data_IF_967674297562
#
_entry.id   IF_967674297562
#
_cell.length_a   1.000
_cell.length_b   1.000
_cell.length_c   1.000
_cell.angle_alpha   90.00
_cell.angle_beta   90.00
_cell.angle_gamma   90.00
#
_symmetry.space_group_name_H-M   'P 1'
#
loop_
_entity.id
_entity.type
_entity.pdbx_description
1 polymer ?
#
# COMPACT_ATOMS: atom_id res chain seq x y z
N UNK A 1 -7.18 22.79 10.92
CA UNK A 1 -8.19 23.06 10.29
C UNK A 1 -8.15 23.00 8.64
N UNK A 2 -7.24 23.70 7.81
CA UNK A 2 -6.78 24.11 6.67
C UNK A 2 -5.52 22.64 5.93
N UNK A 3 -5.18 21.75 6.85
CA UNK A 3 -4.95 20.63 6.49
C UNK A 3 -5.86 19.46 6.05
N UNK A 4 -7.07 20.15 6.87
CA UNK A 4 -8.27 18.36 6.84
C UNK A 4 -8.79 19.19 5.53
N UNK A 5 -8.88 20.64 4.95
CA UNK A 5 -9.44 20.89 3.90
C UNK A 5 -9.23 20.74 2.37
N UNK A 6 -7.66 20.61 2.91
CA UNK A 6 -6.74 20.43 1.36
C UNK A 6 -6.83 18.68 1.14
N UNK A 7 -6.75 17.97 2.20
CA UNK A 7 -6.91 16.50 1.73
C UNK A 7 -8.13 16.21 1.21
N UNK A 8 -9.46 16.88 1.45
CA UNK A 8 -10.65 16.67 1.23
C UNK A 8 -10.76 17.18 -0.41
N UNK A 9 -10.34 18.28 -0.63
CA UNK A 9 -10.72 18.44 -2.38
C UNK A 9 -9.81 17.81 -2.88
N UNK A 10 -8.65 16.80 -2.80
CA UNK A 10 -8.28 16.25 -4.19
C UNK A 10 -9.17 14.66 -3.85
N UNK A 11 -10.17 14.45 -2.74
CA UNK A 11 -11.37 13.73 -3.42
C UNK A 11 -12.01 13.41 -3.92
N UNK A 12 -12.73 15.41 -4.07
CA UNK A 12 -13.71 15.58 -4.73
C UNK A 12 -13.03 15.68 -6.25
N UNK A 13 -11.99 16.31 -6.56
CA UNK A 13 -11.06 16.30 -8.18
C UNK A 13 -11.17 14.74 -8.54
N UNK A 14 -11.11 13.89 -7.74
CA UNK A 14 -11.00 12.47 -8.38
C UNK A 14 -12.16 12.06 -8.78
N UNK A 15 -13.30 12.10 -7.64
CA UNK A 15 -14.34 11.35 -8.13
C UNK A 15 -15.00 11.94 -9.59
N UNK A 16 -14.77 13.46 -9.47
CA UNK A 16 -14.88 14.36 -11.19
C UNK A 16 -14.12 14.09 -12.22
N UNK A 17 -13.01 13.39 -12.14
CA UNK A 17 -12.49 13.06 -13.46
C UNK A 17 -13.17 11.48 -13.47
N UNK A 18 -13.22 11.26 -12.86
CA UNK A 18 -13.71 9.24 -13.17
C UNK A 18 -14.88 9.66 -13.58
N UNK A 19 -15.99 10.65 -13.78
CA UNK A 19 -17.24 10.84 -14.61
C UNK A 19 -16.99 11.14 -15.85
N UNK A 20 -16.13 11.51 -16.58
CA UNK A 20 -15.75 12.36 -17.94
C UNK A 20 -15.10 11.66 -18.22
N UNK A 21 -14.36 10.22 -18.21
CA UNK A 21 -13.57 8.76 -18.88
C UNK A 21 -14.50 8.51 -19.51
N UNK A 22 -15.56 8.25 -18.96
CA UNK A 22 -16.49 7.35 -19.60
C UNK A 22 -17.18 7.21 -21.21
N UNK A 23 -16.46 7.97 -21.76
CA UNK A 23 -16.80 8.19 -23.21
C UNK A 23 -16.14 7.31 -24.22
N UNK A 24 -14.93 7.20 -24.00
CA UNK A 24 -14.07 6.46 -25.16
C UNK A 24 -13.15 5.21 -25.14
N UNK A 25 -14.25 3.64 -24.83
CA UNK A 25 -13.51 2.82 -25.14
C UNK A 25 -14.15 1.47 -26.36
N UNK A 26 -13.99 1.23 -27.32
CA UNK A 26 -15.09 0.44 -28.15
C UNK A 26 -14.08 -0.68 -28.10
N UNK A 27 -15.04 -2.38 -28.45
CA UNK A 27 -14.82 -3.55 -28.52
C UNK A 27 -13.73 -4.49 -28.21
N UNK A 28 -14.60 -4.96 -26.38
CA UNK A 28 -14.17 -6.03 -25.92
C UNK A 28 -15.33 -6.50 -25.90
N UNK A 29 -15.44 -8.28 -26.01
CA UNK A 29 -16.40 -8.71 -25.78
C UNK A 29 -17.69 -8.64 -24.88
N UNK A 30 -18.75 -8.27 -25.50
CA UNK A 30 -19.94 -7.65 -24.34
C UNK A 30 -20.25 -8.17 -23.48
N UNK A 31 -19.69 -9.24 -23.16
CA UNK A 31 -19.73 -10.00 -21.75
C UNK A 31 -18.92 -9.38 -20.47
N UNK A 32 -17.66 -9.40 -20.65
CA UNK A 32 -16.35 -8.45 -20.28
C UNK A 32 -16.69 -7.13 -20.16
N UNK A 33 -17.81 -6.73 -21.04
CA UNK A 33 -17.48 -5.03 -20.99
C UNK A 33 -18.46 -4.69 -20.02
N UNK A 34 -19.34 -5.37 -19.99
CA UNK A 34 -20.65 -5.31 -19.06
C UNK A 34 -20.12 -5.36 -17.99
N UNK A 35 -19.59 -6.39 -17.92
CA UNK A 35 -18.98 -6.58 -15.99
C UNK A 35 -18.09 -5.24 -15.66
N UNK A 36 -17.17 -5.36 -16.62
CA UNK A 36 -16.38 -4.12 -15.50
C UNK A 36 -16.67 -3.09 -16.10
N UNK A 37 -17.96 -2.76 -16.36
CA UNK A 37 -19.16 -1.31 -16.24
C UNK A 37 -19.93 -1.16 -14.84
N UNK A 38 -20.07 -2.55 -14.85
CA UNK A 38 -21.15 -3.17 -13.24
C UNK A 38 -19.96 -3.07 -12.35
N UNK A 39 -18.68 -3.32 -12.02
CA UNK A 39 -17.92 -3.27 -10.83
C UNK A 39 -17.72 -1.61 -11.08
N UNK A 40 -16.77 -0.89 -11.74
CA UNK A 40 -16.83 0.27 -11.72
C UNK A 40 -18.03 1.58 -11.00
N UNK A 41 -19.14 1.28 -11.65
CA UNK A 41 -20.63 1.56 -11.33
C UNK A 41 -20.91 1.05 -9.64
N UNK A 42 -20.75 -0.02 -9.13
CA UNK A 42 -20.47 -0.50 -7.76
C UNK A 42 -19.65 -0.06 -7.04
N UNK A 43 -18.50 0.11 -7.62
CA UNK A 43 -17.55 0.89 -6.58
C UNK A 43 -17.80 2.26 -6.47
N UNK A 44 -17.89 2.87 -7.77
CA UNK A 44 -18.71 4.24 -7.71
C UNK A 44 -19.68 4.61 -6.38
N UNK A 45 -20.90 3.68 -6.52
CA UNK A 45 -21.50 3.84 -5.59
C UNK A 45 -20.99 4.41 -3.91
N UNK A 46 -20.11 3.20 -3.79
CA UNK A 46 -19.67 2.83 -2.49
C UNK A 46 -18.70 4.10 -1.95
N UNK A 47 -18.10 4.57 -3.10
CA UNK A 47 -17.60 5.94 -2.75
C UNK A 47 -18.11 7.15 -2.87
N UNK A 48 -18.92 6.84 -3.04
CA UNK A 48 -20.18 8.23 -3.04
C UNK A 48 -21.12 8.67 -1.62
N UNK A 49 -20.79 6.89 -1.60
CA UNK A 49 -21.43 6.79 0.26
C UNK A 49 -20.86 7.66 1.62
N UNK A 50 -19.50 6.94 0.97
CA UNK A 50 -18.35 7.47 2.15
C UNK A 50 -18.62 8.91 1.89
N UNK A 51 -18.08 9.73 0.70
CA UNK A 51 -18.01 10.91 0.37
C UNK A 51 -19.50 11.53 0.98
N UNK A 52 -20.65 11.22 0.91
CA UNK A 52 -21.82 12.12 1.50
C UNK A 52 -21.29 11.39 3.05
N UNK A 53 -21.30 10.57 3.58
CA UNK A 53 -21.59 10.10 4.87
C UNK A 53 -19.99 11.33 5.94
N UNK A 54 -19.40 11.51 4.61
CA UNK A 54 -18.05 12.40 5.51
C UNK A 54 -18.93 13.86 5.78
N UNK A 55 -19.43 14.28 4.57
CA UNK A 55 -19.90 15.44 4.66
C UNK A 55 -21.17 15.65 5.81
N UNK A 56 -21.97 14.95 5.73
CA UNK A 56 -22.90 14.52 6.49
C UNK A 56 -22.48 14.43 8.24
N UNK A 57 -21.43 13.70 8.67
CA UNK A 57 -21.21 13.64 9.47
C UNK A 57 -20.41 15.12 10.13
N UNK A 58 -19.81 16.05 9.38
CA UNK A 58 -19.12 17.37 9.80
C UNK A 58 -20.86 18.25 10.42
N UNK A 59 -21.78 17.93 10.00
CA UNK A 59 -23.89 18.20 10.59
C UNK A 59 -24.18 17.67 11.28
N UNK A 60 -22.98 16.25 12.31
CA UNK A 60 -23.54 15.33 13.32
C UNK A 60 -24.98 14.47 12.61
N UNK A 61 -25.25 14.54 11.29
CA UNK A 61 -26.16 13.91 10.71
C UNK A 61 -25.60 12.44 9.54
N UNK A 62 -24.57 11.90 9.85
CA UNK A 62 -23.80 10.57 9.54
C UNK A 62 -24.81 9.64 9.49
N UNK A 63 -24.84 8.91 8.60
CA UNK A 63 -25.64 7.10 8.41
C UNK A 63 -25.19 6.70 9.64
N UNK A 64 -26.68 6.53 10.81
CA UNK A 64 -26.29 5.81 11.74
C UNK A 64 -28.01 4.71 11.99
N UNK A 65 -27.50 3.63 12.60
CA UNK A 65 -28.41 2.82 12.82
C UNK A 65 -29.63 3.32 14.07
N UNK A 66 -30.63 2.88 14.06
CA UNK A 66 -31.72 3.02 14.74
C UNK A 66 -32.40 4.64 14.82
N UNK A 67 -32.34 5.12 13.56
CA UNK A 67 -32.73 6.49 13.52
C UNK A 67 -33.17 6.61 11.35
N UNK A 68 -33.68 7.86 11.56
CA UNK A 68 -34.35 7.63 9.90
C UNK A 68 -33.32 8.35 9.23
N UNK A 69 -32.79 7.21 7.93
CA UNK A 69 -32.09 7.38 6.75
C UNK A 69 -32.43 8.13 6.00
N UNK A 70 -31.50 9.25 5.81
CA UNK A 70 -31.72 10.77 5.39
C UNK A 70 -31.76 10.05 3.72
N UNK A 71 -32.34 11.31 2.59
CA UNK A 71 -32.34 11.13 1.51
C UNK A 71 -31.47 10.96 0.58
N UNK A 72 -30.50 11.24 1.00
CA UNK A 72 -29.22 11.71 0.00
C UNK A 72 -28.67 9.99 0.80
N UNK A 73 -28.87 9.57 1.18
CA UNK A 73 -27.70 8.33 1.56
C UNK A 73 -29.02 7.07 0.76
N UNK A 74 -30.66 7.54 0.60
CA UNK A 74 -31.64 6.50 0.15
C UNK A 74 -30.93 6.18 -1.22
N UNK A 75 -30.17 7.41 -2.13
CA UNK A 75 -29.98 7.28 -3.63
C UNK A 75 -29.15 5.90 -4.09
N UNK A 76 -28.21 4.97 -2.82
CA UNK A 76 -27.51 4.58 -2.80
C UNK A 76 -27.87 3.12 -1.89
N UNK A 77 -29.01 3.00 -1.60
CA UNK A 77 -29.05 1.69 -0.47
C UNK A 77 -30.72 1.49 -1.41
N UNK A 78 -30.73 -0.08 -0.72
CA UNK A 78 -31.79 -0.84 -1.58
C UNK A 78 -32.77 -0.58 -0.38
N UNK A 79 -34.02 -0.70 -0.55
CA UNK A 79 -35.66 0.28 0.28
C UNK A 79 -35.33 -0.56 1.51
N UNK A 80 -34.43 -2.76 1.66
CA UNK A 80 -34.94 -3.17 2.59
C UNK A 80 -33.51 -2.79 3.27
N UNK A 81 -32.37 -2.70 2.71
CA UNK A 81 -31.43 -1.92 3.77
C UNK A 81 -31.67 -0.60 4.40
N UNK A 82 -32.21 0.46 4.01
CA UNK A 82 -32.66 1.70 4.44
C UNK A 82 -33.81 1.09 5.61
N UNK A 83 -34.58 -0.06 5.79
CA UNK A 83 -34.92 -0.24 6.74
C UNK A 83 -34.52 -1.10 7.85
N UNK A 84 -33.71 -1.64 7.22
CA UNK A 84 -32.48 -2.47 8.44
C UNK A 84 -32.06 -1.66 9.42
N UNK A 85 -31.07 -0.26 8.85
CA UNK A 85 -30.85 0.64 9.42
C UNK A 85 -31.45 1.20 10.04
N UNK A 86 -32.33 1.84 10.13
CA UNK A 86 -33.45 2.62 10.37
C UNK A 86 -33.88 1.64 11.19
N UNK A 87 -33.96 0.29 11.52
CA UNK A 87 -34.66 -0.14 12.71
C UNK A 87 -33.37 -0.90 13.27
N UNK A 88 -32.24 -0.93 13.04
CA UNK A 88 -30.67 -1.26 13.35
C UNK A 88 -30.77 -0.76 15.38
N UNK A 89 -29.45 -0.86 15.81
CA UNK A 89 -29.19 -0.56 17.06
C UNK A 89 -28.93 1.12 16.93
N UNK A 90 -29.45 1.55 18.30
CA UNK A 90 -29.47 3.25 17.94
C UNK A 90 -27.92 3.97 18.53
N UNK A 91 -27.16 4.29 17.29
CA UNK A 91 -26.16 4.70 17.50
C UNK A 91 -25.43 4.50 16.54
N UNK A 92 -25.12 2.89 16.19
CA UNK A 92 -24.34 2.10 15.73
C UNK A 92 -23.97 3.16 14.29
N UNK A 93 -22.91 3.20 13.46
CA UNK A 93 -22.55 3.74 12.45
C UNK A 93 -21.95 2.52 11.44
N UNK A 94 -22.60 2.57 10.45
CA UNK A 94 -22.23 1.12 9.99
C UNK A 94 -21.09 1.27 8.60
N UNK A 95 -20.89 2.42 8.42
CA UNK A 95 -19.67 3.15 7.56
C UNK A 95 -18.50 2.81 8.41
N UNK A 96 -18.73 3.17 9.91
CA UNK A 96 -17.48 2.95 10.65
C UNK A 96 -17.26 1.42 11.40
N UNK A 97 -17.99 0.87 11.38
CA UNK A 97 -18.48 -0.80 12.04
C UNK A 97 -18.40 -0.45 13.43
N UNK A 98 -18.72 0.76 14.41
CA UNK A 98 -18.51 0.68 15.45
C UNK A 98 -19.74 2.04 15.72
N UNK A 99 -19.89 2.26 17.20
CA UNK A 99 -20.68 3.59 17.78
C UNK A 99 -20.36 4.73 18.10
N UNK A 100 -19.23 4.85 18.30
CA UNK A 100 -18.05 5.98 18.04
C UNK A 100 -17.20 6.76 17.40
N UNK A 101 -17.01 7.49 16.77
CA UNK A 101 -15.92 8.28 16.36
C UNK A 101 -16.70 8.43 14.81
N UNK A 102 -15.82 8.69 13.43
CA UNK A 102 -16.14 9.25 12.60
C UNK A 102 -15.54 8.23 11.08
N UNK A 103 -15.54 8.17 10.09
CA UNK A 103 -14.61 7.55 9.17
C UNK A 103 -13.67 8.72 9.01
N UNK A 104 -12.87 8.27 9.49
CA UNK A 104 -11.24 9.30 9.14
C UNK A 104 -10.65 9.22 7.67
N UNK A 105 -10.50 8.11 7.16
CA UNK A 105 -9.97 7.50 6.30
C UNK A 105 -10.73 5.96 5.85
N UNK A 106 -10.33 5.82 4.53
CA UNK A 106 -10.98 4.32 3.88
C UNK A 106 -10.44 3.93 2.39
N UNK A 107 -9.91 2.82 2.89
CA UNK A 107 -9.54 1.95 1.42
C UNK A 107 -10.48 0.76 0.90
N UNK A 108 -10.68 0.80 -0.05
CA UNK A 108 -11.86 -0.30 -1.02
C UNK A 108 -11.68 -0.92 -2.08
N UNK A 109 -11.25 -2.78 -1.57
CA UNK A 109 -11.41 -3.27 -2.94
C UNK A 109 -12.40 -4.17 -3.03
N UNK A 110 -12.53 -5.25 -4.24
CA UNK A 110 -13.06 -5.97 -4.43
C UNK A 110 -13.14 -7.10 -3.53
N UNK A 111 -14.08 -8.17 -2.79
CA UNK A 111 -13.73 -9.30 -1.90
C UNK A 111 -13.32 -10.39 -3.44
N UNK A 112 -12.53 -11.43 -2.71
CA UNK A 112 -12.04 -12.40 -3.60
C UNK A 112 -13.10 -13.38 -3.53
N UNK A 113 -13.86 -13.63 -2.65
CA UNK A 113 -15.11 -14.25 -2.69
C UNK A 113 -16.60 -13.27 -3.54
N UNK A 114 -17.07 -13.88 -4.73
CA UNK A 114 -17.93 -12.96 -5.13
C UNK A 114 -19.23 -13.76 -4.94
N UNK A 115 -20.44 -13.29 -4.90
CA UNK A 115 -21.37 -14.14 -4.73
C UNK A 115 -22.35 -14.07 -6.19
N UNK A 116 -23.36 -14.84 -6.77
CA UNK A 116 -23.78 -15.30 -7.73
C UNK A 116 -24.42 -13.68 -8.18
N UNK A 117 -24.96 -13.05 -9.20
CA UNK A 117 -25.24 -11.65 -8.71
C UNK A 117 -25.37 -10.06 -8.29
N UNK A 118 -23.99 -10.31 -7.22
CA UNK A 118 -23.68 -9.36 -6.36
C UNK A 118 -22.51 -9.27 -6.51
N UNK A 119 -21.79 -8.12 -6.44
CA UNK A 119 -20.70 -7.53 -6.32
C UNK A 119 -20.14 -7.36 -4.94
N UNK A 120 -19.85 -8.08 -4.44
CA UNK A 120 -19.16 -7.89 -3.24
C UNK A 120 -17.90 -6.82 -3.20
N UNK A 121 -17.60 -5.67 -2.34
CA UNK A 121 -16.49 -4.79 -2.37
C UNK A 121 -16.43 -4.92 -0.45
N UNK A 122 -14.55 -4.77 0.13
CA UNK A 122 -14.57 -4.71 1.16
C UNK A 122 -13.66 -3.56 1.18
N UNK A 123 -13.81 -2.70 2.54
CA UNK A 123 -13.86 -1.48 2.72
C UNK A 123 -13.04 -1.53 4.14
N UNK A 124 -11.81 -1.19 4.15
CA UNK A 124 -10.71 -1.30 5.48
C UNK A 124 -10.77 0.26 5.92
N UNK A 125 -11.79 0.37 6.48
CA UNK A 125 -12.09 1.93 7.44
C UNK A 125 -11.52 2.34 8.77
N UNK A 126 -10.61 3.14 8.87
CA UNK A 126 -9.98 3.70 10.03
C UNK A 126 -10.90 4.62 10.54
N UNK A 127 -10.79 4.85 12.11
CA UNK A 127 -11.79 5.35 12.67
C UNK A 127 -11.30 5.35 14.10
N UNK A 128 -10.85 6.28 14.86
CA UNK A 128 -10.23 6.78 15.95
C UNK A 128 -8.89 5.84 16.02
N UNK A 129 -8.33 5.81 14.97
CA UNK A 129 -7.14 5.09 14.96
C UNK A 129 -7.12 3.72 14.72
N UNK A 130 -8.26 2.74 14.96
CA UNK A 130 -8.55 1.60 14.69
C UNK A 130 -9.27 1.38 13.55
N UNK A 131 -8.94 0.20 12.46
CA UNK A 131 -8.81 0.22 11.51
C UNK A 131 -9.62 -1.36 11.37
N UNK A 132 -11.03 -1.56 10.93
CA UNK A 132 -11.76 -2.18 10.90
C UNK A 132 -12.25 -2.79 9.57
N UNK A 133 -12.69 -4.26 8.80
CA UNK A 133 -13.15 -4.56 7.61
C UNK A 133 -14.31 -4.37 7.78
N UNK A 134 -14.95 -4.11 6.50
CA UNK A 134 -16.77 -3.40 6.49
C UNK A 134 -16.64 -3.75 5.06
N UNK A 135 -17.92 -5.17 4.80
CA UNK A 135 -18.36 -5.74 3.41
C UNK A 135 -19.13 -4.85 3.10
N UNK A 136 -19.41 -4.45 1.53
CA UNK A 136 -20.93 -4.33 1.04
C UNK A 136 -21.06 -5.41 -0.22
N UNK A 137 -22.52 -5.15 -0.55
CA UNK A 137 -23.02 -6.25 -1.04
C UNK A 137 -23.46 -5.03 -2.18
N UNK A 138 -23.10 -5.30 -3.35
CA UNK A 138 -23.84 -4.25 -4.44
C UNK A 138 -24.70 -5.15 -5.22
N UNK A 139 -25.74 -4.49 -5.97
CA UNK A 139 -26.68 -5.45 -6.91
C UNK A 139 -26.89 -4.87 -8.05
N UNK A 140 -27.35 -4.95 -8.91
CA UNK A 140 -27.65 -3.69 -10.11
C UNK A 140 -29.08 -4.16 -10.07
N UNK A 141 -30.10 -3.20 -9.86
CA UNK A 141 -31.57 -2.96 -10.00
C UNK A 141 -31.86 -1.96 -10.75
N UNK A 142 -32.88 -2.59 -12.07
CA UNK A 142 -33.56 -1.15 -12.91
C UNK A 142 -32.46 -0.58 -13.35
N UNK A 143 -30.84 -0.85 -13.81
CA UNK A 143 -29.87 -0.18 -14.40
C UNK A 143 -29.34 0.69 -13.94
N UNK A 144 -29.56 0.59 -12.03
CA UNK A 144 -28.68 1.40 -11.05
C UNK A 144 -27.97 0.09 -10.11
N UNK A 145 -26.73 0.55 -10.10
CA UNK A 145 -26.29 0.04 -8.79
C UNK A 145 -26.73 0.24 -7.15
N UNK A 146 -27.25 -0.55 -6.25
CA UNK A 146 -27.75 0.10 -5.06
C UNK A 146 -27.31 -1.00 -4.13
N UNK A 147 -26.84 -0.61 -2.66
CA UNK A 147 -25.71 -1.38 -1.79
C UNK A 147 -26.95 -2.20 -1.23
N UNK A 148 -27.20 -3.55 -0.93
CA UNK A 148 -28.34 -4.15 -0.60
C UNK A 148 -28.06 -4.72 1.07
N UNK A 149 -26.32 -4.48 1.59
CA UNK A 149 -26.24 -5.53 2.50
C UNK A 149 -24.44 -4.67 2.77
N UNK A 150 -24.45 -4.37 4.15
CA UNK A 150 -23.26 -3.36 4.81
C UNK A 150 -22.84 -4.38 5.70
N UNK A 151 -21.78 -5.38 6.18
CA UNK A 151 -21.68 -5.82 7.23
C UNK A 151 -19.99 -6.11 7.30
N UNK A 152 -19.70 -6.11 8.84
CA UNK A 152 -18.53 -6.67 9.26
C UNK A 152 -18.60 -7.42 10.67
N UNK A 153 -17.38 -7.46 11.49
CA UNK A 153 -16.87 -8.61 12.51
C UNK A 153 -18.23 -8.37 13.29
N UNK A 154 -18.87 -9.47 13.62
CA UNK A 154 -20.27 -9.82 14.74
C UNK A 154 -21.08 -8.60 14.41
N UNK A 155 -21.41 -8.09 13.18
CA UNK A 155 -22.76 -7.31 12.65
C UNK A 155 -23.15 -7.22 11.10
N UNK A 156 -24.40 -7.48 11.14
CA UNK A 156 -24.69 -6.97 9.43
C UNK A 156 -26.19 -6.02 9.43
N UNK A 157 -26.20 -5.30 8.53
CA UNK A 157 -27.55 -4.52 7.81
C UNK A 157 -27.73 -5.11 6.18
N UNK A 158 -29.10 -5.25 6.48
CA UNK A 158 -29.85 -5.68 4.78
C UNK A 158 -29.88 -7.31 5.05
N UNK A 159 -30.00 -8.31 4.02
CA UNK A 159 -30.31 -8.99 3.50
C UNK A 159 -30.15 -10.52 4.33
N UNK A 160 -30.82 -10.85 5.52
CA UNK A 160 -31.09 -12.27 5.97
C UNK A 160 -31.70 -12.90 5.69
N UNK A 161 -31.31 -13.82 4.08
CA UNK A 161 -32.35 -15.04 4.25
C UNK A 161 -31.35 -16.22 4.87
N UNK A 162 -32.38 -16.68 4.82
CA UNK A 162 -31.59 -18.18 5.86
C UNK A 162 -30.61 -18.69 5.98
N UNK A 163 -29.77 -18.76 4.76
CA UNK A 163 -28.52 -19.29 4.75
C UNK A 163 -27.53 -18.85 4.86
N UNK A 164 -27.73 -17.06 5.87
CA UNK A 164 -26.55 -16.39 5.90
C UNK A 164 -26.79 -16.27 7.29
N UNK A 165 -27.15 -17.28 8.21
CA UNK A 165 -26.94 -17.29 9.27
C UNK A 165 -25.42 -18.49 9.78
N UNK A 166 -25.35 -19.38 8.33
CA UNK A 166 -23.81 -20.05 8.38
C UNK A 166 -22.59 -19.16 8.22
N UNK A 167 -22.34 -18.35 7.88
CA UNK A 167 -20.91 -17.19 7.73
C UNK A 167 -20.34 -16.79 8.93
N UNK A 168 -20.80 -16.64 10.16
CA UNK A 168 -20.47 -15.88 11.04
C UNK A 168 -19.81 -16.58 11.45
N UNK A 169 -18.58 -16.96 12.03
CA UNK A 169 -17.50 -17.63 12.93
C UNK A 169 -17.92 -17.39 14.34
N UNK A 170 -18.96 -18.17 14.31
CA UNK A 170 -19.07 -18.36 16.06
C UNK A 170 -20.32 -18.80 16.36
N UNK A 171 -21.21 -19.68 16.53
CA UNK A 171 -22.23 -20.26 16.89
C UNK A 171 -22.72 -21.58 16.80
N UNK A 172 -22.47 -22.30 17.87
CA UNK A 172 -22.84 -23.66 18.13
C UNK A 172 -24.17 -23.89 17.94
N UNK A 173 -24.92 -24.95 17.17
CA UNK A 173 -25.68 -26.23 17.29
C UNK A 173 -26.60 -26.01 16.38
N UNK A 174 -26.09 -27.58 15.98
CA UNK A 174 -27.45 -28.72 14.85
C UNK A 174 -28.41 -28.33 14.25
N UNK A 175 -29.24 -28.90 13.53
CA UNK A 175 -28.71 -30.08 12.53
C UNK A 175 -29.92 -29.52 11.44
N UNK A 176 -29.15 -30.47 10.27
CA UNK A 176 -30.46 -31.10 8.60
C UNK A 176 -29.15 -31.21 7.76
N UNK A 177 -29.30 -32.46 7.82
CA UNK A 177 -28.68 -33.25 6.47
C UNK A 177 -28.56 -32.59 5.33
N UNK A 178 -27.65 -32.68 4.39
CA UNK A 178 -27.47 -32.99 3.30
C UNK A 178 -26.52 -33.80 2.71
N UNK A 179 -26.40 -34.90 2.08
CA UNK A 179 -25.57 -35.70 1.66
C UNK A 179 -24.27 -34.95 0.97
N UNK A 180 -23.07 -35.88 1.44
CA UNK A 180 -21.72 -35.49 1.03
C UNK A 180 -21.75 -35.42 -0.31
N UNK A 181 -20.69 -35.24 -1.36
CA UNK A 181 -20.35 -35.77 -2.76
C UNK A 181 -20.06 -37.23 -2.20
N UNK A 182 -20.46 -37.84 -3.46
CA UNK A 182 -19.85 -39.31 -3.55
C UNK A 182 -18.25 -39.28 -3.84
N UNK A 183 -17.80 -40.62 -3.48
CA UNK A 183 -15.93 -41.13 -3.80
C UNK A 183 -15.72 -40.59 -4.83
N UNK A 184 -15.99 -40.15 -6.27
CA UNK A 184 -15.65 -40.20 -7.54
C UNK A 184 -15.46 -38.65 -7.98
N UNK A 185 -15.75 -37.92 -7.05
CA UNK A 185 -15.99 -36.38 -6.96
C UNK A 185 -14.68 -36.20 -6.41
N UNK A 186 -14.69 -36.70 -4.83
CA UNK A 186 -13.55 -36.47 -4.17
C UNK A 186 -12.04 -37.06 -4.79
N UNK A 187 -11.74 -38.30 -5.12
CA UNK A 187 -10.95 -38.73 -5.66
C UNK A 187 -10.51 -37.90 -7.18
N UNK A 188 -11.82 -37.71 -8.25
CA UNK A 188 -11.18 -36.22 -9.36
C UNK A 188 -10.46 -34.80 -9.12
N UNK A 189 -11.03 -34.26 -8.08
CA UNK A 189 -9.99 -33.10 -7.28
C UNK A 189 -8.88 -33.58 -6.83
N UNK A 190 -8.62 -34.79 -5.83
CA UNK A 190 -7.81 -35.28 -5.30
C UNK A 190 -6.40 -35.50 -7.06
N UNK A 191 -6.83 -36.15 -7.66
CA UNK A 191 -5.72 -35.99 -9.41
C UNK A 191 -5.77 -35.02 -9.64
N UNK A 192 -6.30 -33.86 -9.11
CA UNK A 192 -5.93 -32.61 -10.32
C UNK A 192 -5.46 -31.47 -9.34
N UNK A 193 -4.65 -32.01 -7.95
CA UNK A 193 -4.06 -31.05 -7.42
C UNK A 193 -2.26 -31.59 -7.58
N UNK A 194 -2.20 -32.96 -7.76
CA UNK A 194 -0.82 -33.59 -8.02
C UNK A 194 -0.58 -33.40 -9.28
N UNK A 195 -0.88 -32.98 -10.57
CA UNK A 195 -0.36 -32.74 -11.41
C UNK A 195 0.04 -31.30 -11.57
N UNK A 196 -0.15 -30.07 -10.71
CA UNK A 196 0.54 -29.11 -10.85
C UNK A 196 1.98 -28.34 -10.07
N UNK A 197 2.53 -29.49 -9.45
CA UNK A 197 3.14 -30.10 -8.22
C UNK A 197 4.75 -30.38 -8.52
N UNK A 198 4.47 -30.97 -10.10
CA UNK A 198 6.16 -30.90 -10.36
C UNK A 198 6.83 -30.56 -10.81
N UNK A 199 6.61 -28.94 -11.76
CA UNK A 199 7.65 -27.78 -12.30
C UNK A 199 7.64 -26.85 -11.27
N UNK A 200 7.87 -26.44 -10.16
CA UNK A 200 7.68 -25.96 -8.84
C UNK A 200 8.76 -26.48 -7.97
N UNK A 201 9.73 -27.33 -8.23
CA UNK A 201 10.96 -27.65 -7.30
C UNK A 201 12.25 -27.04 -7.83
N UNK A 202 11.73 -25.76 -6.70
CA UNK A 202 13.48 -25.34 -6.44
C UNK A 202 13.08 -24.04 -5.64
N UNK A 203 11.80 -23.98 -4.54
CA UNK A 203 11.76 -22.90 -3.81
C UNK A 203 12.08 -23.51 -2.56
N UNK A 204 13.43 -23.89 -2.32
CA UNK A 204 13.45 -24.26 -0.77
C UNK A 204 13.43 -22.61 0.13
N UNK A 205 12.33 -22.68 0.98
CA UNK A 205 12.33 -21.47 1.89
C UNK A 205 10.90 -20.63 1.88
N UNK A 206 9.77 -21.05 2.15
CA UNK A 206 8.46 -20.67 2.42
C UNK A 206 8.32 -20.38 3.67
N UNK A 207 9.71 -20.86 4.60
CA UNK A 207 9.36 -20.24 6.11
C UNK A 207 8.89 -19.00 6.18
N UNK A 208 7.89 -18.62 6.92
CA UNK A 208 7.69 -16.99 6.91
C UNK A 208 8.64 -16.93 7.54
N UNK A 209 9.04 -15.07 7.90
CA UNK A 209 10.57 -14.34 8.46
C UNK A 209 9.68 -14.31 9.40
N UNK A 210 10.54 -14.91 11.46
CA UNK A 210 10.24 -14.48 12.37
C UNK A 210 10.58 -12.81 12.94
N UNK A 211 9.42 -12.24 13.16
CA UNK A 211 9.89 -10.88 14.34
C UNK A 211 10.57 -11.32 15.52
N UNK A 212 11.62 -10.37 15.81
CA UNK A 212 12.23 -9.25 15.47
C UNK A 212 13.37 -10.20 14.14
N UNK A 213 13.45 -9.39 13.19
CA UNK A 213 14.59 -9.67 12.24
C UNK A 213 15.86 -8.99 12.27
N UNK A 214 16.88 -9.20 12.04
CA UNK A 214 18.38 -8.67 12.38
C UNK A 214 19.39 -8.92 11.45
N UNK A 215 19.67 -8.29 10.17
CA UNK A 215 21.40 -8.95 9.48
C UNK A 215 22.20 -7.35 9.78
N UNK A 216 23.30 -8.04 10.42
CA UNK A 216 24.30 -7.08 10.51
C UNK A 216 25.67 -6.82 8.99
N UNK A 217 25.24 -8.15 8.02
CA UNK A 217 26.45 -8.32 7.61
C UNK A 217 27.18 -8.88 7.69
N UNK A 218 27.96 -9.29 9.30
CA UNK A 218 28.94 -9.35 9.65
C UNK A 218 30.13 -10.85 9.05
N UNK A 219 29.28 -11.39 7.95
CA UNK A 219 29.74 -12.52 7.15
C UNK A 219 30.80 -12.00 6.02
N UNK A 220 31.00 -13.00 5.35
CA UNK A 220 32.12 -12.31 4.43
C UNK A 220 30.94 -12.82 2.43
N UNK A 221 29.74 -13.27 2.99
CA UNK A 221 28.78 -13.47 2.24
C UNK A 221 27.59 -12.89 2.61
N UNK A 222 26.22 -12.92 1.60
CA UNK A 222 25.24 -12.89 2.38
C UNK A 222 24.62 -13.96 3.10
N UNK A 223 24.13 -13.95 4.10
CA UNK A 223 23.46 -15.10 4.49
C UNK A 223 22.33 -15.90 4.09
N UNK A 224 21.81 -16.97 4.10
CA UNK A 224 20.82 -18.49 3.31
C UNK A 224 19.96 -17.43 3.01
N UNK A 225 19.24 -16.83 3.70
CA UNK A 225 18.05 -16.64 3.56
C UNK A 225 17.84 -15.45 2.53
N UNK A 226 19.03 -14.89 2.26
CA UNK A 226 19.02 -13.67 1.07
C UNK A 226 18.64 -13.92 -0.33
N UNK A 227 18.05 -13.73 -1.39
CA UNK A 227 18.31 -13.76 -2.87
C UNK A 227 19.06 -12.78 -3.76
N UNK A 228 19.26 -12.94 -4.65
CA UNK A 228 19.83 -11.43 -5.71
C UNK A 228 19.31 -11.49 -6.57
N UNK A 229 18.32 -10.47 -6.83
CA UNK A 229 17.54 -10.71 -8.28
C UNK A 229 18.52 -9.77 -9.22
N UNK A 230 18.95 -10.38 -10.37
CA UNK A 230 19.39 -9.44 -11.04
C UNK A 230 21.09 -9.40 -10.71
N UNK A 231 21.82 -10.29 -10.46
CA UNK A 231 23.12 -10.95 -9.49
C UNK A 231 24.21 -10.09 -10.72
N UNK A 232 24.55 -8.95 -10.14
CA UNK A 232 25.86 -8.38 -10.96
C UNK A 232 26.82 -8.55 -9.99
N UNK A 233 27.82 -9.65 -9.89
CA UNK A 233 29.03 -9.89 -8.77
C UNK A 233 30.42 -9.38 -8.55
N UNK A 234 30.31 -8.76 -9.77
CA UNK A 234 31.42 -7.37 -9.79
C UNK A 234 30.76 -5.81 -9.28
N UNK A 235 29.52 -5.98 -8.82
CA UNK A 235 28.92 -4.45 -8.65
C UNK A 235 28.81 -4.51 -7.06
N UNK A 236 28.75 -5.68 -6.15
CA UNK A 236 28.47 -5.82 -4.90
C UNK A 236 29.85 -6.56 -4.58
N UNK A 237 29.98 -6.29 -2.99
CA UNK A 237 30.36 -6.98 -2.14
C UNK A 237 30.58 -7.27 -0.59
N UNK A 238 30.29 -8.14 0.33
CA UNK A 238 30.18 -8.72 1.56
C UNK A 238 31.00 -8.51 2.07
N UNK A 239 31.57 -7.05 3.06
CA UNK A 239 32.74 -7.50 3.89
C UNK A 239 32.96 -6.81 4.92
N UNK A 240 33.08 -7.09 6.10
CA UNK A 240 33.52 -6.23 6.95
C UNK A 240 32.15 -5.57 8.05
N UNK A 241 31.16 -6.30 7.94
CA UNK A 241 29.68 -5.80 8.22
C UNK A 241 28.81 -4.84 7.59
N UNK A 242 29.06 -5.13 6.18
CA UNK A 242 28.24 -4.35 5.09
C UNK A 242 28.51 -4.75 3.87
N UNK A 243 27.50 -4.35 2.91
CA UNK A 243 27.35 -4.67 1.68
C UNK A 243 27.79 -3.45 0.54
N UNK A 244 29.36 -3.38 0.13
CA UNK A 244 29.33 -2.17 -0.79
C UNK A 244 28.82 -2.72 -2.09
N UNK A 245 28.02 -1.85 -2.58
CA UNK A 245 27.61 -1.93 -3.71
C UNK A 245 27.62 -0.60 -4.83
N UNK A 246 27.46 -0.78 -6.08
CA UNK A 246 27.83 0.21 -6.76
C UNK A 246 26.79 0.44 -7.76
N UNK A 247 26.37 0.78 -8.32
CA UNK A 247 25.26 1.30 -9.56
C UNK A 247 26.14 2.18 -10.79
N UNK A 248 25.73 1.52 -11.81
CA UNK A 248 26.65 2.40 -13.05
C UNK A 248 25.51 2.35 -14.40
N UNK A 249 25.55 3.36 -15.06
CA UNK A 249 24.90 3.20 -16.64
C UNK A 249 23.43 3.62 -16.33
N UNK A 250 22.88 3.95 -15.21
CA UNK A 250 21.27 4.49 -15.42
C UNK A 250 20.21 3.56 -15.57
N UNK A 251 19.08 3.75 -14.79
CA UNK A 251 17.87 3.95 -14.73
C UNK A 251 17.53 2.13 -13.95
N UNK A 252 18.41 1.79 -13.29
CA UNK A 252 18.61 0.93 -11.90
C UNK A 252 17.48 1.31 -10.85
N UNK A 253 16.32 0.58 -10.94
CA UNK A 253 15.48 1.22 -9.56
C UNK A 253 14.26 -0.67 -9.59
N UNK A 254 13.45 -0.41 -8.72
CA UNK A 254 12.97 -1.30 -8.72
C UNK A 254 11.43 -0.71 -9.81
N UNK A 255 11.08 -0.15 -10.64
CA UNK A 255 10.57 0.28 -11.35
C UNK A 255 11.09 -0.78 -12.98
N UNK A 256 12.02 -0.85 -13.02
CA UNK A 256 12.72 -1.75 -14.49
C UNK A 256 13.25 -2.62 -14.39
N UNK A 257 12.41 -3.21 -14.92
CA UNK A 257 12.70 -4.70 -15.13
C UNK A 257 14.80 -5.25 -16.26
N UNK A 258 14.76 -6.40 -15.16
CA UNK A 258 16.44 -6.53 -15.61
C UNK A 258 17.04 -5.04 -14.82
N UNK A 259 16.91 -4.71 -13.55
CA UNK A 259 17.43 -3.92 -12.90
C UNK A 259 18.61 -4.85 -11.87
N UNK A 260 19.80 -4.15 -11.56
CA UNK A 260 20.68 -5.21 -11.06
C UNK A 260 20.79 -5.16 -9.18
N UNK A 261 21.10 -6.40 -8.98
CA UNK A 261 21.52 -6.29 -7.36
C UNK A 261 20.37 -5.94 -6.40
N UNK A 262 19.24 -6.49 -6.88
CA UNK A 262 18.28 -6.31 -5.87
C UNK A 262 18.43 -7.20 -4.78
N UNK A 263 18.89 -7.01 -3.55
CA UNK A 263 18.82 -7.96 -2.04
C UNK A 263 17.61 -8.12 -1.98
N UNK A 264 17.03 -9.41 -2.07
CA UNK A 264 15.64 -9.60 -1.41
C UNK A 264 16.02 -11.11 0.04
N UNK A 265 15.04 -10.71 0.61
CA UNK A 265 14.51 -11.63 1.89
C UNK A 265 13.02 -12.53 1.91
N UNK A 266 13.53 -13.55 1.65
CA UNK A 266 12.21 -14.53 2.53
C UNK A 266 11.28 -14.37 2.12
N UNK A 267 9.94 -14.16 2.84
CA UNK A 267 8.49 -14.04 3.09
C UNK A 267 8.29 -13.16 3.07
N UNK A 268 7.55 -11.96 3.25
CA UNK A 268 7.22 -10.55 4.41
C UNK A 268 6.58 -11.27 6.10
N UNK A 269 6.81 -10.66 6.65
CA UNK A 269 6.23 -10.73 7.67
C UNK A 269 4.55 -10.53 7.48
N UNK A 270 3.54 -11.23 8.29
CA UNK A 270 2.31 -10.85 8.45
C UNK A 270 1.75 -9.83 9.06
N UNK A 271 0.82 -8.67 8.79
CA UNK A 271 0.42 -7.97 9.73
C UNK A 271 1.44 -6.78 9.42
N UNK A 272 1.32 -5.38 10.51
CA UNK A 272 1.79 -4.07 11.00
C UNK A 272 3.82 -4.87 10.91
N UNK A 273 4.46 -4.07 10.61
CA UNK A 273 6.07 -3.99 10.63
C UNK A 273 6.14 -2.98 10.29
N UNK A 274 7.88 -2.31 10.72
CA UNK A 274 8.90 -1.44 10.47
C UNK A 274 9.94 -2.59 10.15
N UNK A 275 10.36 -2.36 8.66
CA UNK A 275 11.20 -2.50 7.45
C UNK A 275 12.54 -1.63 7.47
N UNK A 276 13.77 -1.60 7.96
CA UNK A 276 14.65 -0.28 8.10
C UNK A 276 16.14 -0.79 7.56
N UNK A 277 17.00 -0.05 6.49
CA UNK A 277 17.49 -0.18 5.94
C UNK A 277 18.99 0.98 6.53
N UNK A 278 19.77 0.87 7.10
CA UNK A 278 20.87 1.86 7.43
C UNK A 278 22.21 1.62 6.54
N UNK A 279 22.31 2.71 6.96
CA UNK A 279 24.42 2.66 5.73
C UNK A 279 24.38 4.22 5.18
N UNK A 280 25.36 4.33 4.30
CA UNK A 280 26.04 5.10 3.59
C UNK A 280 25.86 5.43 2.30
N UNK A 281 25.99 6.64 1.78
CA UNK A 281 25.65 7.02 0.34
C UNK A 281 26.78 8.04 0.00
N UNK A 282 27.16 7.91 -0.95
CA UNK A 282 28.17 8.68 -2.06
C UNK A 282 27.41 9.50 -2.77
N UNK A 283 26.88 10.49 -2.88
CA UNK A 283 26.08 11.10 -3.82
C UNK A 283 26.48 11.78 -4.74
N UNK A 284 27.04 11.23 -5.36
CA UNK A 284 28.68 11.59 -6.67
C UNK A 284 27.60 12.33 -8.07
N UNK A 285 26.66 11.35 -8.77
CA UNK A 285 25.88 11.92 -9.52
C UNK A 285 24.59 12.32 -9.28
N UNK A 286 24.18 12.74 -8.71
CA UNK A 286 22.85 13.69 -7.92
C UNK A 286 21.90 12.56 -8.51
N UNK A 287 21.92 11.46 -8.91
CA UNK A 287 20.87 10.35 -8.97
C UNK A 287 20.90 9.44 -8.52
N UNK A 288 21.26 9.32 -7.38
CA UNK A 288 21.50 8.09 -6.97
C UNK A 288 19.57 7.63 -6.09
N UNK A 289 19.51 6.57 -5.81
CA UNK A 289 18.41 6.45 -4.90
C UNK A 289 18.44 5.22 -4.19
N UNK A 290 18.07 5.21 -3.01
CA UNK A 290 18.43 4.21 -2.19
C UNK A 290 16.98 3.35 -1.37
N UNK A 291 16.53 2.22 -2.45
CA UNK A 291 15.16 2.06 -2.22
C UNK A 291 15.22 0.79 -1.16
N UNK A 292 14.17 0.57 -0.61
CA UNK A 292 13.99 -0.52 0.40
C UNK A 292 12.05 -0.73 0.49
N UNK A 293 11.85 -1.87 0.80
CA UNK A 293 10.55 -1.96 0.30
C UNK A 293 10.12 -3.36 0.13
N UNK A 294 8.85 -3.95 -0.23
CA UNK A 294 8.21 -4.99 -0.39
C UNK A 294 8.35 -5.18 -1.94
N UNK A 295 9.26 -6.63 -2.60
CA UNK A 295 9.38 -6.38 -4.21
C UNK A 295 8.84 -7.67 -4.59
N UNK A 296 8.19 -7.66 -5.72
CA UNK A 296 7.57 -8.90 -6.94
C UNK A 296 8.38 -9.10 -7.67
N UNK A 297 8.07 -8.00 -8.53
CA UNK A 297 8.78 -7.71 -9.53
C UNK A 297 8.58 -6.07 -9.99
N UNK A 298 8.86 -5.88 -10.84
CA UNK A 298 9.33 -4.31 -12.15
C UNK A 298 7.51 -3.86 -12.24
N UNK A 299 6.58 -4.61 -12.00
CA UNK A 299 4.70 -4.30 -11.94
C UNK A 299 4.28 -4.25 -10.70
N UNK A 300 4.79 -4.86 -9.49
CA UNK A 300 4.53 -5.44 -8.45
C UNK A 300 5.06 -4.92 -6.85
N UNK A 301 5.28 -4.18 -6.68
CA UNK A 301 6.46 -3.06 -5.53
C UNK A 301 5.71 -2.27 -4.96
N UNK A 302 6.15 -2.08 -3.36
CA UNK A 302 5.99 -0.58 -2.88
C UNK A 302 7.41 -0.42 -1.90
N UNK A 303 7.59 0.42 -2.05
CA UNK A 303 8.99 1.08 -1.58
C UNK A 303 9.07 2.54 -0.93
N UNK A 304 10.15 2.56 0.19
CA UNK A 304 10.30 3.68 0.25
C UNK A 304 11.57 4.32 -0.62
N UNK A 305 11.77 5.29 -0.75
CA UNK A 305 13.29 5.55 -1.41
C UNK A 305 14.06 7.11 -1.26
N UNK A 306 14.90 6.90 -0.18
CA UNK A 306 15.65 8.47 -0.58
C UNK A 306 16.55 8.93 -2.03
N UNK A 307 16.02 9.60 -2.78
CA UNK A 307 16.58 10.09 -3.68
C UNK A 307 17.49 11.31 -3.67
N UNK A 308 18.65 11.33 -3.83
CA UNK A 308 19.45 12.49 -4.67
C UNK A 308 18.96 12.96 -6.00
N UNK A 309 18.68 14.19 -6.06
CA UNK A 309 18.13 14.44 -7.59
C UNK A 309 18.85 16.17 -7.87
N UNK A 310 19.65 15.83 -8.68
CA UNK A 310 20.13 17.58 -9.63
C UNK A 310 18.98 18.26 -10.40
N UNK A 311 19.27 19.19 -9.66
CA UNK A 311 18.30 20.25 -10.41
C UNK A 311 19.02 21.71 -10.67
N UNK A 312 18.84 22.40 -11.39
CA UNK A 312 19.28 23.91 -12.08
C UNK A 312 20.35 24.60 -10.92
N UNK A 313 19.83 24.41 -9.69
CA UNK A 313 20.59 25.23 -8.48
C UNK A 313 21.73 23.46 -8.01
N UNK A 314 21.89 22.48 -8.31
CA UNK A 314 22.70 21.26 -7.76
C UNK A 314 21.56 20.42 -6.97
N UNK A 315 22.39 19.40 -6.92
CA UNK A 315 22.13 18.16 -5.93
C UNK A 315 21.09 18.66 -4.72
N UNK A 316 19.96 18.06 -4.37
CA UNK A 316 18.83 17.80 -3.43
C UNK A 316 18.35 16.53 -3.17
N UNK A 317 17.92 16.44 -1.76
CA UNK A 317 17.93 15.07 -0.91
C UNK A 317 16.00 15.20 -1.32
N UNK A 318 15.53 14.02 -1.71
CA UNK A 318 14.15 13.78 -1.80
C UNK A 318 13.32 12.49 -0.83
N UNK A 319 12.59 12.46 -0.20
CA UNK A 319 12.01 10.87 0.43
C UNK A 319 10.68 10.51 -0.47
N UNK A 320 11.01 9.63 -0.78
CA UNK A 320 9.37 9.31 -1.79
C UNK A 320 8.89 7.59 -1.47
N UNK A 321 7.65 7.79 -1.46
CA UNK A 321 7.21 6.64 -1.27
C UNK A 321 6.25 5.80 -2.99
N UNK A 322 6.48 5.09 -3.11
CA UNK A 322 5.97 4.54 -4.32
C UNK A 322 5.35 3.11 -4.04
N UNK A 323 3.86 2.84 -4.55
CA UNK A 323 3.41 1.82 -4.65
C UNK A 323 3.03 1.42 -6.09
N UNK A 324 3.54 0.34 -7.10
CA UNK A 324 3.19 0.10 -7.96
C UNK A 324 2.25 -1.33 -8.06
N UNK A 325 1.25 -1.89 -8.30
CA UNK A 325 0.58 -2.85 -8.69
C UNK A 325 0.08 -3.31 -9.96
N UNK A 326 -0.04 -4.40 -10.11
CA UNK A 326 -0.68 -4.75 -11.25
C UNK A 326 -2.56 -4.62 -10.79
N UNK A 327 -3.30 -3.84 -11.73
CA UNK A 327 -4.37 -4.26 -12.05
C UNK A 327 -5.52 -5.09 -13.29
N UNK A 328 -6.51 -5.61 -12.35
CA UNK A 328 -7.07 -6.40 -13.22
C UNK A 328 -7.76 -5.56 -14.84
N UNK A 329 -7.33 -5.84 -16.07
CA UNK A 329 -7.85 -5.14 -17.01
C UNK A 329 -7.64 -4.37 -17.24
N UNK A 330 -6.56 -3.81 -16.91
CA UNK A 330 -5.54 -2.50 -17.20
C UNK A 330 -4.32 -2.67 -17.95
N UNK A 331 -3.57 -2.31 -19.07
CA UNK A 331 -2.63 -2.77 -19.83
C UNK A 331 -1.56 -2.31 -19.07
N UNK A 332 -1.50 -1.09 -18.31
CA UNK A 332 -0.66 -0.91 -17.26
C UNK A 332 -0.60 -0.56 -15.64
N UNK A 333 0.33 -1.37 -15.04
CA UNK A 333 0.68 -1.25 -13.52
C UNK A 333 0.07 0.26 -12.91
N UNK A 334 -0.63 0.01 -12.04
CA UNK A 334 -1.33 1.71 -11.58
C UNK A 334 -0.27 1.70 -10.50
N UNK A 335 0.43 3.16 -10.38
CA UNK A 335 0.91 3.67 -9.58
C UNK A 335 0.78 4.73 -8.45
N UNK A 336 0.69 4.67 -7.64
CA UNK A 336 0.83 5.95 -6.42
C UNK A 336 1.49 6.26 -5.71
N UNK A 337 1.85 7.13 -5.63
CA UNK A 337 3.42 8.44 -5.12
C UNK A 337 2.97 9.11 -4.92
N UNK A 338 4.13 9.45 -3.46
CA UNK A 338 4.33 10.83 -3.61
C UNK A 338 6.02 11.07 -3.19
N UNK A 339 6.12 12.11 -3.79
CA UNK A 339 7.69 12.73 -3.34
C UNK A 339 7.57 14.12 -2.42
N UNK A 340 8.62 13.99 -1.43
CA UNK A 340 8.48 14.83 -0.22
C UNK A 340 10.41 15.64 -0.22
N UNK A 341 10.60 16.60 -1.67
CA UNK A 341 11.42 17.61 -1.19
C UNK A 341 11.82 17.83 -0.29
N UNK A 342 13.41 17.03 0.14
CA UNK A 342 13.44 17.95 1.97
C UNK A 342 14.24 18.97 2.03
N UNK A 343 15.13 19.85 0.48
CA UNK A 343 15.49 20.89 0.87
C UNK A 343 14.76 21.97 -0.27
N UNK A 344 14.05 21.77 -1.19
CA UNK A 344 13.20 22.71 -1.52
C UNK A 344 11.86 23.04 -1.26
N UNK A 345 11.40 24.08 -0.42
CA UNK A 345 10.31 24.36 0.27
C UNK A 345 10.41 23.11 1.56
N UNK A 346 10.91 22.06 1.63
CA UNK A 346 11.34 21.15 2.26
C UNK A 346 11.46 21.39 3.41
N UNK A 347 11.48 20.77 4.55
CA UNK A 347 11.36 20.47 6.20
C UNK A 347 12.57 21.03 6.84
N UNK A 348 14.01 20.95 5.81
CA UNK A 348 15.34 21.10 6.11
C UNK A 348 15.48 22.66 5.52
N UNK A 349 15.59 22.32 4.24
CA UNK A 349 15.95 24.20 3.67
C UNK A 349 14.02 24.09 3.16
N UNK A 350 14.59 25.86 3.38
CA UNK A 350 13.12 26.30 2.71
C UNK A 350 13.34 27.01 1.12
N UNK A 351 14.56 27.29 0.76
CA UNK A 351 15.17 27.40 -0.09
C UNK A 351 16.83 26.90 -0.46
N UNK A 352 16.53 25.89 -1.21
CA UNK A 352 18.14 25.33 -1.57
C UNK A 352 19.09 26.26 -2.47
N UNK A 353 18.21 27.30 -3.10
CA UNK A 353 18.74 27.63 -4.33
C UNK A 353 19.37 28.95 -3.55
N UNK A 354 19.70 29.50 -2.94
CA UNK A 354 20.03 30.64 -2.33
C UNK A 354 21.59 30.36 -1.59
N UNK A 355 22.31 31.01 -1.86
CA UNK A 355 23.92 30.78 -1.86
C UNK A 355 24.17 30.01 -0.76
N UNK A 356 23.41 30.59 0.30
CA UNK A 356 23.82 30.04 1.85
C UNK A 356 23.63 28.89 1.81
N UNK A 357 22.14 28.35 1.70
CA UNK A 357 21.16 27.53 2.15
C UNK A 357 21.79 26.21 0.57
N UNK A 358 22.61 26.63 -0.64
CA UNK A 358 23.47 25.67 -1.31
C UNK A 358 24.68 24.88 -0.53
N UNK A 359 25.22 25.58 -0.11
CA UNK A 359 26.55 24.91 1.25
C UNK A 359 25.68 24.06 1.80
N UNK A 360 24.87 24.72 2.66
CA UNK A 360 23.95 23.70 3.62
C UNK A 360 23.83 22.30 3.26
N UNK A 361 23.14 22.55 2.10
CA UNK A 361 22.30 21.02 0.94
C UNK A 361 23.87 20.47 1.20
N UNK A 362 24.79 20.99 0.05
CA UNK A 362 26.36 20.26 -0.08
C UNK A 362 26.85 19.57 1.16
N UNK A 363 26.56 20.01 2.09
CA UNK A 363 27.46 19.81 3.56
C UNK A 363 26.22 18.33 4.05
N UNK A 364 25.31 18.73 4.50
CA UNK A 364 24.25 17.57 4.25
C UNK A 364 24.53 16.96 3.77
N UNK A 365 24.34 16.72 2.07
CA UNK A 365 25.07 15.42 1.09
C UNK A 365 25.96 14.60 1.52
N UNK A 366 27.20 15.38 1.46
CA UNK A 366 28.67 14.93 1.86
C UNK A 366 28.69 14.37 3.26
N UNK A 367 27.72 14.99 4.26
CA UNK A 367 27.45 14.11 5.64
C UNK A 367 26.83 12.77 5.34
N UNK A 368 25.96 12.38 4.47
CA UNK A 368 25.67 11.14 4.40
C UNK A 368 26.08 10.40 4.41
N UNK A 369 27.37 10.49 3.62
CA UNK A 369 28.37 9.20 3.42
C UNK A 369 29.55 8.94 4.70
N UNK A 370 29.27 10.60 5.60
CA UNK A 370 30.19 10.13 7.08
C UNK A 370 29.57 9.62 7.78
N UNK A 371 28.32 9.74 8.48
CA UNK A 371 27.72 9.80 9.13
C UNK A 371 26.44 8.70 9.06
N UNK A 372 25.83 8.43 7.61
CA UNK A 372 24.98 7.48 7.39
C UNK A 372 23.24 7.93 7.55
N UNK A 373 22.61 6.91 7.33
CA UNK A 373 21.16 7.59 6.78
C UNK A 373 20.64 6.37 7.59
N UNK A 374 19.53 6.38 7.88
CA UNK A 374 18.16 5.06 8.01
C UNK A 374 16.93 5.38 6.87
N UNK A 375 16.53 4.40 6.33
CA UNK A 375 15.10 4.65 5.31
C UNK A 375 14.49 3.53 5.89
N UNK A 376 13.10 3.28 6.36
CA UNK A 376 11.79 2.68 6.88
C UNK A 376 10.96 2.44 6.25
N UNK A 377 10.31 1.18 5.75
CA UNK A 377 9.39 1.52 4.78
C UNK A 377 8.27 0.81 6.54
N UNK A 378 6.98 1.81 7.14
CA UNK A 378 6.37 1.14 7.61
C UNK A 378 5.04 0.27 6.76
N UNK A 379 4.59 -0.29 7.31
CA UNK A 379 2.96 -0.84 7.29
C UNK A 379 1.93 -0.79 8.30
N UNK A 380 0.54 0.02 8.68
CA UNK A 380 0.18 0.04 9.14
C UNK A 380 -1.86 -0.41 8.58
N UNK A 381 -1.56 -1.50 8.74
CA UNK A 381 -2.68 -2.31 8.25
C UNK A 381 -2.42 -2.07 6.42
N UNK A 382 -3.44 -1.66 5.86
CA UNK A 382 -3.03 -1.59 4.19
C UNK A 382 -2.68 -0.07 3.75
N UNK A 383 -1.78 0.36 5.10
CA UNK A 383 -1.46 1.39 4.52
C UNK A 383 0.21 1.30 4.86
N UNK A 384 0.82 1.87 3.39
CA UNK A 384 2.59 1.96 3.88
C UNK A 384 2.65 3.41 4.07
N UNK A 385 3.81 3.93 4.79
CA UNK A 385 4.81 5.36 4.80
C UNK A 385 6.18 4.34 4.82
N UNK A 386 7.24 5.85 3.97
CA UNK A 386 8.59 5.83 4.28
C UNK A 386 8.65 7.08 4.99
N UNK A 387 9.89 6.50 6.20
CA UNK A 387 10.55 7.79 7.04
C UNK A 387 12.30 7.47 6.21
N UNK A 388 12.34 8.43 7.11
CA UNK A 388 13.81 8.78 6.86
C UNK A 388 14.66 9.64 7.95
N UNK A 389 15.51 9.05 8.25
CA UNK A 389 15.97 9.42 9.91
C UNK A 389 17.55 9.95 9.16
N UNK A 390 18.11 11.09 9.44
CA UNK A 390 19.48 11.51 8.85
C UNK A 390 20.21 11.97 10.30
N UNK A 391 21.69 12.34 10.14
CA UNK A 391 22.14 13.39 11.26
C UNK A 391 22.61 14.29 10.33
N UNK A 392 22.11 15.27 10.77
CA UNK A 392 22.42 16.96 10.08
C UNK A 392 23.40 17.71 10.79
N UNK A 393 24.23 17.94 10.34
CA UNK A 393 25.06 19.12 10.70
C UNK A 393 24.28 20.25 11.59
N UNK A 394 25.02 21.59 12.52
CA UNK A 394 23.98 22.95 13.19
C UNK A 394 24.45 23.31 11.61
N UNK A 395 23.38 24.36 11.43
CA UNK A 395 23.01 25.42 10.35
C UNK A 395 21.88 25.92 11.14
N UNK A 396 22.25 27.24 10.66
CA UNK A 396 21.23 28.51 10.83
C UNK A 396 20.76 28.59 12.15
N UNK A 397 19.13 28.31 12.04
CA UNK A 397 18.64 28.36 13.67
C UNK A 397 18.73 26.75 13.90
N UNK A 398 19.11 25.73 13.08
CA UNK A 398 18.91 24.06 13.86
C UNK A 398 20.25 23.58 14.22
N UNK A 399 19.98 23.46 15.46
CA UNK A 399 21.16 22.86 16.42
C UNK A 399 21.87 21.77 15.91
N UNK A 400 21.67 20.76 14.93
CA UNK A 400 22.07 19.94 14.53
C UNK A 400 21.63 18.23 15.42
N UNK A 401 21.86 17.41 14.91
CA UNK A 401 21.51 16.40 15.45
C UNK A 401 20.46 15.57 14.27
N UNK A 402 19.69 14.38 15.06
CA UNK A 402 18.67 13.67 14.16
C UNK A 402 18.01 14.29 13.59
N UNK A 403 17.45 14.27 12.50
CA UNK A 403 16.06 14.63 11.60
C UNK A 403 15.19 13.64 11.52
N UNK A 404 14.10 13.79 11.06
CA UNK A 404 13.16 12.46 10.69
C UNK A 404 12.30 13.15 9.94
N UNK A 405 12.16 12.34 8.49
CA UNK A 405 11.06 12.98 7.64
C UNK A 405 10.16 11.92 7.11
N UNK A 406 8.69 11.95 6.97
CA UNK A 406 7.99 10.97 7.10
C UNK A 406 7.20 11.32 5.52
N UNK A 407 7.04 10.76 4.71
CA UNK A 407 5.95 10.53 3.52
C UNK A 407 4.63 10.39 3.69
N UNK A 408 3.96 11.15 2.92
CA UNK A 408 2.70 10.53 2.73
C UNK A 408 2.34 9.00 2.67
N UNK A 409 1.04 8.63 3.33
CA UNK A 409 0.56 7.00 3.17
C UNK A 409 -0.01 7.30 1.52
N UNK A 410 0.78 5.79 1.35
CA UNK A 410 0.23 5.18 -0.53
C UNK A 410 -0.66 3.79 0.93
N UNK A 411 -1.68 3.07 -0.50
CA UNK A 411 -2.19 2.13 0.20
C UNK A 411 -2.25 1.01 -0.78
N UNK A 412 -2.50 -0.05 -0.08
CA UNK A 412 -1.96 -1.16 -0.80
C UNK A 412 -3.07 -2.89 -0.20
N UNK A 413 -3.53 -3.33 -1.21
CA UNK A 413 -4.63 -4.31 -0.68
C UNK A 413 -4.00 -5.43 -1.21
N UNK A 414 -3.15 -5.88 -1.92
CA UNK A 414 -2.86 -6.98 -2.57
C UNK A 414 -1.08 -7.23 -1.83
N UNK A 415 -0.66 -8.69 -1.85
CA UNK A 415 1.07 -8.98 -1.54
C UNK A 415 1.32 -8.14 -2.00
N UNK A 416 2.65 -7.76 -2.04
CA UNK A 416 3.95 -6.81 -2.76
C UNK A 416 5.20 -7.56 -2.88
N UNK A 417 5.06 -8.85 -2.60
CA UNK A 417 6.33 -9.68 -2.83
C UNK A 417 7.07 -9.73 -1.08
N UNK A 418 8.40 -9.78 -1.59
CA UNK A 418 8.88 -10.22 -0.68
C UNK A 418 9.91 -8.51 0.13
N UNK A 419 10.23 -8.47 1.58
CA UNK A 419 11.69 -7.55 1.84
C UNK A 419 12.81 -7.52 0.76
N UNK A 420 12.70 -6.11 0.64
CA UNK A 420 13.77 -5.99 -0.47
C UNK A 420 14.64 -4.58 -0.65
N UNK A 421 15.53 -4.69 -0.87
CA UNK A 421 16.56 -3.29 -1.14
C UNK A 421 17.89 -3.60 -2.43
N UNK A 422 18.05 -2.01 -2.40
CA UNK A 422 18.92 -1.77 -3.10
C UNK A 422 19.15 -0.62 -3.84
N UNK A 423 20.71 -0.20 -4.32
CA UNK A 423 20.78 1.26 -4.46
C UNK A 423 20.63 1.03 -6.22
N UNK A 424 20.00 2.43 -6.56
CA UNK A 424 19.59 2.84 -7.74
C UNK A 424 20.43 3.78 -8.42
N UNK A 425 20.27 4.23 -9.60
CA UNK A 425 20.43 5.29 -10.31
C UNK A 425 19.88 5.74 -11.36
N UNK A 426 19.42 7.12 -11.50
CA UNK A 426 18.01 6.94 -12.89
C UNK A 426 19.32 7.69 -14.18
N UNK A 427 18.53 7.26 -15.10
CA UNK A 427 18.92 7.23 -16.03
C UNK A 427 20.22 8.62 -16.40
N UNK A 428 19.83 10.32 -16.15
CA UNK A 428 20.36 10.68 -16.34
C UNK A 428 21.82 11.26 -15.56
N UNK A 429 22.04 10.14 -14.93
CA UNK A 429 23.68 9.71 -14.28
C UNK A 429 25.04 9.51 -15.27
N UNK A 430 24.02 9.07 -16.29
CA UNK A 430 25.10 8.74 -17.57
C UNK A 430 26.02 7.64 -17.17
N UNK A 431 27.21 7.93 -17.58
CA UNK A 431 28.61 6.95 -17.07
C UNK A 431 28.82 7.31 -15.86
N UNK A 432 28.10 8.04 -14.90
CA UNK A 432 27.93 8.22 -13.25
C UNK A 432 27.80 6.82 -12.87
N UNK A 433 29.05 7.25 -11.56
CA UNK A 433 29.30 5.67 -10.82
C UNK A 433 28.24 6.01 -9.47
N UNK A 434 27.74 5.37 -8.47
CA UNK A 434 26.89 5.62 -7.42
C UNK A 434 27.66 4.86 -6.12
N UNK A 435 27.48 5.03 -5.14
CA UNK A 435 28.20 3.94 -4.18
C UNK A 435 27.31 4.28 -3.00
N UNK A 436 26.91 3.31 -2.32
CA UNK A 436 26.58 2.46 -1.09
C UNK A 436 27.13 1.69 -0.70
N UNK A 437 27.02 2.10 0.85
CA UNK A 437 27.35 1.09 2.09
C UNK A 437 26.51 0.53 2.95
N UNK A 438 25.99 -0.53 2.76
CA UNK A 438 24.64 -1.18 3.56
C UNK A 438 25.12 -1.58 4.73
N UNK A 439 24.71 -1.36 6.00
CA UNK A 439 25.43 -1.70 7.15
C UNK A 439 24.26 -2.39 8.69
N UNK A 440 23.14 -2.09 8.02
CA UNK A 440 22.07 -2.94 8.20
C UNK A 440 20.46 -3.23 7.93
N UNK A 441 19.61 -3.73 7.81
CA UNK A 441 18.86 -4.21 7.65
C UNK A 441 18.42 -4.98 8.49
N UNK A 442 16.63 -4.99 9.33
CA UNK A 442 15.64 -5.31 10.30
C UNK A 442 14.34 -5.15 9.02
N UNK A 443 14.01 -5.98 10.48
CA UNK A 443 12.22 -5.90 10.46
C UNK A 443 11.58 -6.14 11.86
N UNK A 444 11.04 -5.27 12.51
CA UNK A 444 10.47 -5.29 13.69
C UNK A 444 8.68 -5.06 13.63
N UNK A 445 8.22 -5.43 14.56
CA UNK A 445 7.12 -5.29 15.32
C UNK A 445 6.80 -3.92 15.31
N UNK A 446 5.72 -2.72 14.95
CA UNK A 446 5.95 -1.87 15.95
C UNK A 446 5.66 -1.65 17.13
N UNK A 447 5.83 -0.71 18.15
CA UNK A 447 6.02 -0.09 19.30
C UNK A 447 4.33 -0.48 19.96
N UNK A 448 3.93 -0.94 20.80
CA UNK A 448 2.49 -1.28 21.15
C UNK A 448 2.09 0.00 22.06
#
# INVERSE_FOLDING_TARGET
MIRRLTSRMNSLIRALAVAVLLATVSAVGAGAQNQVSDEIAARSVILSLFTISSMMEQQGAGLKGGGPVMTSFRAFLAPELIEAIASGEAGFRPLAGTREGSVDDYELRKAEKQSAGEIIFEAAVESQGKVRLISFSVVQSKGRPLITRIWGDGWSFGRVGADAAQAAPGGTMQAGLKQPPDKEQQQALAAADEGATAASASLAGAAGLSLPFQDAFDGTALGPQWTVVGEAPDKFVVEGGVIYTIATGGDDSFRKEGSENIFRLGAAPEGDFDMTLTGRLEAKTGREGVWVGLYEDATSFVAGTLHVYTSGCGPYLSLRIVNRQPVTNAEKSLTSEFDDNLFDKGPILSDYCSGGNRKIGDTILSGINQRGFSVTLSRRGFRYFATAELDLPEFGDYPGGKFTATTRNVARTTAAGAPAFMLGQLQKAGEGESVAQFDGFSISAPPR
#
